data_IF_552695161874
#
_entry.id   IF_552695161874
#
_cell.length_a   1.000
_cell.length_b   1.000
_cell.length_c   1.000
_cell.angle_alpha   90.00
_cell.angle_beta   90.00
_cell.angle_gamma   90.00
#
_symmetry.space_group_name_H-M   'P 1'
#
loop_
_entity.id
_entity.type
_entity.pdbx_description
1 polymer ?
#
# COMPACT_ATOMS: atom_id res chain seq x y z
N UNK A 1 -15.79 32.55 15.74
CA UNK A 1 -15.88 31.33 14.68
C UNK A 1 -14.79 31.27 14.28
N UNK A 2 -13.84 30.05 14.51
CA UNK A 2 -12.17 29.81 14.53
C UNK A 2 -12.02 29.50 12.91
N UNK A 3 -11.74 30.21 12.58
CA UNK A 3 -11.54 29.64 10.81
C UNK A 3 -10.17 28.80 10.80
N UNK A 4 -10.83 27.52 10.35
CA UNK A 4 -9.74 25.88 10.23
C UNK A 4 -8.98 26.61 8.39
N UNK A 5 -8.07 27.10 8.54
CA UNK A 5 -7.13 27.35 7.19
C UNK A 5 -7.09 25.86 6.80
N UNK A 6 -7.58 25.68 6.01
CA UNK A 6 -7.55 24.45 4.81
C UNK A 6 -6.01 24.92 4.50
N UNK A 7 -4.99 24.26 5.04
CA UNK A 7 -3.50 24.19 4.74
C UNK A 7 -3.46 22.95 3.56
N UNK A 8 -4.31 23.35 2.32
CA UNK A 8 -4.14 22.40 1.38
C UNK A 8 -3.28 22.32 0.28
N UNK A 9 -1.97 21.81 0.69
CA UNK A 9 -0.95 21.93 -0.25
C UNK A 9 -1.66 21.21 -1.70
N UNK A 10 -0.92 21.95 -2.75
CA UNK A 10 -1.50 21.35 -4.01
C UNK A 10 -1.32 20.54 -4.16
N UNK A 11 -1.69 19.10 -4.78
CA UNK A 11 -2.21 17.64 -5.22
C UNK A 11 -0.84 17.40 -6.31
N UNK A 12 0.20 16.63 -5.95
CA UNK A 12 1.32 16.43 -6.41
C UNK A 12 1.27 14.89 -7.93
N UNK A 13 0.52 15.67 -8.88
CA UNK A 13 0.11 14.93 -9.61
C UNK A 13 1.08 13.53 -10.69
N UNK A 14 2.41 14.50 -10.28
CA UNK A 14 3.35 14.34 -11.13
C UNK A 14 4.26 13.04 -9.96
N UNK A 15 4.18 13.22 -8.94
CA UNK A 15 4.49 11.93 -7.67
C UNK A 15 3.48 11.13 -7.59
N UNK A 16 1.98 11.09 -8.23
CA UNK A 16 0.94 10.03 -8.24
C UNK A 16 1.14 9.06 -9.03
N UNK A 17 1.71 9.84 -10.67
CA UNK A 17 1.75 8.65 -11.49
C UNK A 17 3.36 7.92 -11.22
N UNK A 18 4.44 8.75 -10.91
CA UNK A 18 5.22 7.77 -10.29
C UNK A 18 5.34 6.94 -9.60
N UNK A 19 4.48 6.70 -8.53
CA UNK A 19 3.90 6.02 -7.53
C UNK A 19 3.21 4.72 -8.19
N UNK A 20 2.26 5.26 -8.94
CA UNK A 20 1.50 4.06 -10.04
C UNK A 20 2.49 3.30 -10.92
N UNK A 21 3.25 3.58 -11.01
CA UNK A 21 4.54 2.94 -12.20
C UNK A 21 5.08 2.23 -11.66
N UNK A 22 5.85 3.06 -10.81
CA UNK A 22 6.42 2.39 -9.38
C UNK A 22 6.06 0.72 -9.12
N UNK A 23 4.70 1.01 -8.09
CA UNK A 23 4.41 -0.27 -7.70
C UNK A 23 3.90 -0.80 -8.98
N UNK A 24 3.06 -0.44 -9.72
CA UNK A 24 2.53 -2.00 -11.35
C UNK A 24 3.70 -1.93 -11.73
N UNK A 25 4.83 -2.04 -12.05
CA UNK A 25 6.38 -2.34 -12.23
C UNK A 25 6.69 -3.41 -11.40
N UNK A 26 6.34 -3.50 -10.33
CA UNK A 26 7.05 -4.36 -9.18
C UNK A 26 6.21 -5.58 -9.19
N UNK A 27 4.71 -5.23 -9.40
CA UNK A 27 3.74 -6.14 -9.01
C UNK A 27 3.51 -6.99 -10.48
N UNK A 28 3.28 -6.41 -11.82
CA UNK A 28 3.94 -7.35 -12.78
C UNK A 28 5.19 -8.15 -13.28
N UNK A 29 6.41 -7.75 -12.13
CA UNK A 29 7.21 -8.71 -12.24
C UNK A 29 7.06 -9.56 -11.51
N UNK A 30 6.74 -9.66 -10.67
CA UNK A 30 6.59 -10.86 -9.42
C UNK A 30 5.85 -11.98 -9.91
N UNK A 31 6.76 -13.16 -9.76
CA UNK A 31 6.14 -14.42 -10.31
C UNK A 31 4.98 -14.97 -9.84
N UNK A 32 4.28 -14.79 -9.32
CA UNK A 32 2.74 -15.55 -8.66
C UNK A 32 2.13 -13.98 -7.70
N UNK A 33 0.78 -14.18 -7.54
CA UNK A 33 0.14 -13.30 -6.76
C UNK A 33 0.80 -13.21 -5.26
N UNK A 34 1.46 -14.35 -4.84
CA UNK A 34 2.06 -14.18 -2.96
C UNK A 34 2.95 -13.47 -3.48
N UNK A 35 3.84 -13.46 -4.39
CA UNK A 35 4.93 -12.58 -4.61
C UNK A 35 4.49 -11.09 -4.76
N UNK A 36 3.05 -10.70 -5.95
CA UNK A 36 2.84 -9.47 -6.32
C UNK A 36 2.34 -8.93 -4.58
N UNK A 37 1.48 -9.67 -4.18
CA UNK A 37 1.48 -8.46 -2.79
C UNK A 37 2.44 -8.26 -2.23
N UNK A 38 3.42 -8.94 -1.46
CA UNK A 38 4.34 -8.78 -1.05
C UNK A 38 5.24 -7.75 -1.68
N UNK A 39 5.65 -7.54 -3.37
CA UNK A 39 5.77 -6.31 -3.97
C UNK A 39 5.13 -5.02 -3.78
N UNK A 40 3.68 -5.16 -4.03
CA UNK A 40 3.21 -4.06 -3.89
C UNK A 40 3.19 -3.48 -2.31
N UNK A 41 3.09 -3.67 -1.22
CA UNK A 41 3.42 -3.50 0.09
C UNK A 41 4.35 -2.96 0.56
N UNK A 42 5.55 -3.31 -0.33
CA UNK A 42 7.02 -3.17 -0.37
C UNK A 42 7.12 -1.79 -1.00
N UNK A 43 6.58 -1.69 -2.35
CA UNK A 43 6.18 -0.54 -3.34
C UNK A 43 6.05 0.63 -2.77
N UNK A 44 4.91 0.25 -1.79
CA UNK A 44 3.79 1.78 -1.21
C UNK A 44 4.78 1.97 0.14
N UNK A 45 5.23 1.17 0.66
CA UNK A 45 6.06 2.02 2.23
C UNK A 45 7.48 2.59 1.51
N UNK A 46 8.54 1.72 0.40
CA UNK A 46 9.64 2.30 0.34
C UNK A 46 9.61 3.61 -0.08
N UNK A 47 8.84 3.34 -1.14
CA UNK A 47 8.45 4.69 -2.40
C UNK A 47 8.54 5.90 -1.44
N UNK A 48 7.94 6.75 -0.26
CA UNK A 48 7.75 7.05 0.62
C UNK A 48 9.31 7.44 1.49
N UNK A 49 10.07 6.82 1.36
CA UNK A 49 11.71 6.91 2.05
C UNK A 49 11.96 8.02 0.59
N UNK A 50 11.93 7.77 -0.22
CA UNK A 50 12.89 8.40 -1.43
C UNK A 50 11.96 9.53 -1.54
N UNK A 51 11.06 9.88 -1.48
CA UNK A 51 10.33 10.96 -1.90
C UNK A 51 9.76 11.89 -1.23
N UNK A 52 9.49 11.42 0.39
CA UNK A 52 9.31 12.80 1.26
C UNK A 52 8.48 13.58 1.14
N UNK A 53 7.29 13.47 0.55
CA UNK A 53 6.22 13.99 0.56
C UNK A 53 4.87 13.19 0.64
N UNK A 54 4.32 13.82 1.65
CA UNK A 54 2.91 13.11 2.11
C UNK A 54 2.00 13.43 0.43
N UNK A 55 1.29 12.41 -0.01
CA UNK A 55 0.43 12.22 -1.21
C UNK A 55 -1.17 12.39 0.00
N UNK A 56 -1.63 13.34 -0.95
CA UNK A 56 -2.88 13.65 -0.41
C UNK A 56 -3.81 12.69 -0.17
N UNK A 57 -4.58 12.68 0.94
CA UNK A 57 -5.77 11.46 1.87
C UNK A 57 -6.32 11.14 0.33
N UNK A 58 -6.93 11.66 -0.97
CA UNK A 58 -7.18 11.37 -1.67
C UNK A 58 -6.64 10.16 -2.59
N UNK A 59 -5.47 9.57 -2.99
CA UNK A 59 -4.25 8.68 -3.63
C UNK A 59 -3.97 8.04 -3.60
N UNK A 60 -3.82 7.72 -1.47
CA UNK A 60 -3.36 6.37 -1.20
C UNK A 60 -4.20 5.33 -1.32
N UNK A 61 -5.28 6.01 -1.51
CA UNK A 61 -6.60 4.29 -1.59
C UNK A 61 -6.58 4.33 -2.87
N UNK A 62 -6.04 4.23 -4.02
CA UNK A 62 -6.72 3.34 -4.79
C UNK A 62 -6.33 1.73 -4.52
N UNK A 63 -7.15 1.43 -3.33
CA UNK A 63 -7.95 0.12 -3.16
C UNK A 63 -8.22 -1.26 -4.11
N UNK A 64 -8.73 -0.69 -5.19
CA UNK A 64 -9.31 -1.24 -5.95
C UNK A 64 -7.91 -2.06 -6.90
N UNK A 65 -6.94 -1.30 -6.96
CA UNK A 65 -5.34 -2.41 -7.89
C UNK A 65 -5.81 -3.63 -6.76
N UNK A 66 -5.40 -3.40 -5.13
CA UNK A 66 -5.05 -4.49 -4.87
C UNK A 66 -5.92 -5.23 -4.29
N UNK A 67 -7.51 -4.89 -4.88
CA UNK A 67 -8.72 -6.00 -4.47
C UNK A 67 -8.37 -6.53 -5.88
N UNK A 68 -8.56 -5.56 -6.70
CA UNK A 68 -7.80 -6.67 -8.20
C UNK A 68 -6.85 -8.01 -7.90
N UNK A 69 -5.89 -7.64 -7.31
CA UNK A 69 -4.96 -8.06 -7.21
C UNK A 69 -5.48 -9.72 -6.31
N UNK A 70 -5.90 -9.16 -5.62
CA UNK A 70 -6.45 -10.22 -4.41
C UNK A 70 -7.52 -11.12 -4.76
N UNK A 71 -7.97 -10.49 -5.80
CA UNK A 71 -9.34 -11.32 -6.67
C UNK A 71 -8.57 -12.51 -7.39
N UNK A 72 -7.56 -12.22 -8.15
CA UNK A 72 -6.81 -12.82 -9.10
C UNK A 72 -6.19 -13.86 -8.32
N UNK A 73 -5.43 -13.71 -6.95
CA UNK A 73 -5.09 -14.92 -6.68
C UNK A 73 -6.16 -15.68 -5.40
N UNK A 74 -7.69 -15.60 -5.41
CA UNK A 74 -8.15 -15.84 -4.89
C UNK A 74 -8.67 -17.12 -6.43
N UNK A 75 -8.61 -16.39 -7.41
CA UNK A 75 -9.65 -17.44 -8.49
C UNK A 75 -8.47 -18.31 -9.25
N UNK A 76 -6.91 -18.20 -8.93
CA UNK A 76 -6.14 -18.79 -9.14
C UNK A 76 -5.61 -19.86 -8.16
N UNK A 77 -6.13 -19.98 -6.91
CA UNK A 77 -6.27 -20.83 -5.60
C UNK A 77 -5.50 -20.50 -4.90
N UNK A 78 -4.78 -19.63 -5.33
CA UNK A 78 -3.40 -18.99 -3.98
C UNK A 78 -3.33 -18.26 -2.98
N UNK A 79 -4.67 -17.74 -2.75
CA UNK A 79 -5.56 -17.63 -1.82
C UNK A 79 -6.74 -18.06 -1.20
N UNK A 80 -6.82 -18.12 -0.23
CA UNK A 80 -7.88 -18.65 0.54
C UNK A 80 -9.60 -17.50 0.38
N UNK A 81 -10.95 -18.11 0.53
CA UNK A 81 -11.86 -17.36 0.53
C UNK A 81 -11.85 -15.91 1.67
N UNK A 82 -12.50 -14.63 1.27
CA UNK A 82 -12.58 -13.96 2.07
C UNK A 82 -12.46 -12.43 1.04
N UNK A 83 -13.83 -11.34 2.03
CA UNK A 83 -13.83 -9.84 0.75
C UNK A 83 -12.49 -9.05 0.42
N UNK A 84 -12.47 -9.41 -1.01
CA UNK A 84 -11.15 -8.98 -1.22
C UNK A 84 -11.23 -7.23 -1.21
N UNK A 85 -12.14 -6.53 -1.02
CA UNK A 85 -12.36 -5.28 -1.23
C UNK A 85 -11.88 -5.09 0.84
N UNK A 86 -12.79 -5.87 1.04
CA UNK A 86 -12.78 -5.68 2.97
C UNK A 86 -11.04 -5.63 3.39
N UNK A 87 -10.19 -6.60 2.28
CA UNK A 87 -8.77 -6.97 2.79
C UNK A 87 -7.95 -5.97 2.18
N UNK A 88 -8.73 -5.37 1.23
CA UNK A 88 -7.49 -4.36 0.38
C UNK A 88 -7.60 -3.17 1.28
N UNK A 89 -9.10 -2.54 1.88
CA UNK A 89 -9.15 -1.51 2.63
C UNK A 89 -7.99 -1.92 4.36
N UNK A 90 -8.26 -2.76 4.50
CA UNK A 90 -7.49 -3.41 5.53
C UNK A 90 -5.58 -2.59 5.59
N UNK A 91 -5.38 -3.40 4.11
CA UNK A 91 -4.12 -3.36 4.32
C UNK A 91 -3.95 -2.24 4.14
N UNK A 92 -4.06 -1.59 2.90
CA UNK A 92 -4.14 0.48 2.38
C UNK A 92 -3.97 0.95 4.16
N UNK A 93 -5.40 0.84 4.93
CA UNK A 93 -5.23 1.11 6.43
C UNK A 93 -4.09 1.04 7.17
N UNK A 94 -3.30 -0.17 7.39
CA UNK A 94 -2.18 -0.50 7.46
C UNK A 94 -1.34 0.50 7.37
N UNK A 95 -1.09 0.24 5.73
CA UNK A 95 0.44 0.95 5.15
C UNK A 95 0.38 2.35 5.59
N UNK A 96 -1.23 3.23 5.17
CA UNK A 96 -1.22 4.60 5.45
C UNK A 96 -0.80 4.64 7.10
N UNK A 97 -0.98 3.97 8.05
CA UNK A 97 -0.93 4.49 9.32
C UNK A 97 0.85 4.26 9.38
N UNK A 98 1.40 3.65 8.95
CA UNK A 98 2.78 3.03 8.98
C UNK A 98 3.77 4.47 8.51
N UNK A 99 2.99 4.93 7.25
CA UNK A 99 4.06 5.88 6.48
C UNK A 99 3.41 7.16 7.75
N UNK A 100 2.30 7.43 7.80
CA UNK A 100 2.05 8.68 8.85
C UNK A 100 2.66 8.84 9.86
N UNK A 101 3.05 7.88 10.52
CA UNK A 101 3.75 7.33 11.83
C UNK A 101 5.40 8.03 11.65
N UNK A 102 5.84 6.79 10.66
CA UNK A 102 6.91 7.78 10.23
C UNK A 102 7.63 8.67 10.03
N UNK A 103 6.60 9.60 9.20
CA UNK A 103 6.52 11.06 8.86
C UNK A 103 6.94 12.11 10.32
N UNK A 104 5.98 11.69 11.88
CA UNK A 104 6.61 12.15 12.81
C UNK A 104 7.76 11.44 13.03
N UNK A 105 7.92 10.23 13.19
CA UNK A 105 9.01 9.33 13.82
C UNK A 105 10.08 8.96 13.02
N UNK A 106 10.84 9.04 12.34
CA UNK A 106 11.15 8.97 11.17
C UNK A 106 12.66 7.92 11.15
N UNK A 107 12.83 7.58 12.52
CA UNK A 107 13.51 6.77 13.18
C UNK A 107 13.20 5.19 12.97
N UNK A 108 11.71 4.97 12.36
CA UNK A 108 10.92 3.92 12.25
C UNK A 108 11.52 3.33 10.91
N UNK A 109 12.40 1.93 11.33
CA UNK A 109 12.66 1.55 9.97
C UNK A 109 11.56 1.29 9.07
N UNK A 110 11.24 1.52 8.20
CA UNK A 110 10.39 1.27 6.78
C UNK A 110 10.33 0.61 6.38
N UNK A 111 12.02 -0.40 6.08
CA UNK A 111 12.21 -1.54 5.37
C UNK A 111 11.72 -2.75 6.13
N UNK A 112 12.39 -3.02 7.34
CA UNK A 112 11.70 -3.41 8.58
C UNK A 112 10.04 -3.76 8.83
N UNK A 113 9.41 -2.42 8.63
CA UNK A 113 7.95 -2.26 8.68
C UNK A 113 7.01 -3.36 7.70
N UNK A 114 8.27 -2.91 6.09
CA UNK A 114 6.99 -3.54 5.21
C UNK A 114 7.12 -4.82 5.14
N UNK A 115 8.83 -5.53 5.51
CA UNK A 115 8.60 -6.87 5.70
C UNK A 115 7.67 -7.57 6.94
N UNK A 116 7.32 -6.64 7.98
CA UNK A 116 6.48 -6.98 8.83
C UNK A 116 4.99 -6.99 8.38
N UNK A 117 4.37 -5.98 7.75
CA UNK A 117 3.02 -5.87 7.47
C UNK A 117 3.05 -7.05 5.92
N UNK A 118 4.36 -7.10 5.22
CA UNK A 118 4.13 -8.39 4.39
C UNK A 118 3.78 -9.60 4.90
N UNK A 119 4.62 -9.98 5.74
CA UNK A 119 4.44 -10.78 6.73
C UNK A 119 3.06 -11.20 7.49
N UNK A 120 2.51 -10.26 8.12
CA UNK A 120 0.86 -9.92 8.46
C UNK A 120 0.02 -10.07 7.49
N UNK A 121 0.08 -9.67 6.52
CA UNK A 121 -0.85 -9.82 5.18
C UNK A 121 -1.06 -11.10 4.53
N UNK A 122 -0.21 -11.67 4.61
CA UNK A 122 0.26 -12.95 4.13
C UNK A 122 -0.03 -14.53 4.49
N UNK A 123 0.31 -13.81 5.66
CA UNK A 123 -0.52 -15.24 6.98
C UNK A 123 -2.34 -14.66 7.53
N UNK A 124 -2.64 -13.59 7.00
CA UNK A 124 -4.15 -13.07 6.24
C UNK A 124 -4.77 -13.90 5.65
N UNK A 125 -3.95 -14.03 4.28
CA UNK A 125 -4.58 -14.14 2.99
C UNK A 125 -4.14 -15.94 2.20
N UNK A 126 -3.32 -16.81 2.61
CA UNK A 126 -2.72 -17.29 2.29
C UNK A 126 -3.89 -18.70 3.00
N UNK A 127 -3.79 -19.52 1.91
CA UNK A 127 -4.92 -21.40 2.59
C UNK A 127 -3.40 -21.53 3.29
N UNK A 128 -4.05 -22.24 4.38
CA UNK A 128 -3.27 -22.87 5.10
C UNK A 128 -3.56 -24.43 4.93
#
# INVERSE_FOLDING_TARGET
MTSRSEDSRPFDYGQAERLRTYVTERVLAAPDPRAAVGEYIRAMITFQQANSVRLGEQWVQNWEDLATLLTVGQRTGHFREFDARVMALAVEGAIDAVVAHWLDHVELDLGAAAEELETFTLNAIEQR
#
